data_IF_978002656770
#
_entry.id   IF_978002656770
#
_cell.length_a   1.000
_cell.length_b   1.000
_cell.length_c   1.000
_cell.angle_alpha   90.00
_cell.angle_beta   90.00
_cell.angle_gamma   90.00
#
_symmetry.space_group_name_H-M   'P 1'
#
loop_
_entity.id
_entity.type
_entity.pdbx_description
1 polymer ?
#
# COMPACT_ATOMS: atom_id res chain seq x y z
N UNK A 1 -14.71 15.73 -0.50
CA UNK A 1 -13.48 16.06 -1.08
C UNK A 1 -12.00 15.53 -1.03
N UNK A 2 -12.35 16.22 0.79
CA UNK A 2 -10.55 15.81 2.12
C UNK A 2 -9.92 14.63 1.16
N UNK A 3 -10.48 13.00 0.82
CA UNK A 3 -9.59 11.91 0.42
C UNK A 3 -9.39 12.41 -0.30
N UNK A 4 -9.87 13.08 -1.65
CA UNK A 4 -9.20 12.85 -2.83
C UNK A 4 -8.02 14.36 -3.15
N UNK A 5 -8.31 15.42 -2.38
CA UNK A 5 -7.30 16.24 -2.32
C UNK A 5 -6.02 15.86 -0.92
N UNK A 6 -5.51 14.99 -0.12
CA UNK A 6 -4.96 14.18 0.27
C UNK A 6 -4.42 12.90 -0.90
N UNK A 7 -5.39 12.24 -1.14
CA UNK A 7 -4.38 11.53 -2.27
C UNK A 7 -3.97 12.47 -3.41
N UNK A 8 -3.88 13.34 -4.08
CA UNK A 8 -3.47 14.13 -4.79
C UNK A 8 -2.15 14.90 -4.45
N UNK A 9 -2.13 15.45 -2.78
CA UNK A 9 -0.91 15.60 -2.60
C UNK A 9 -0.19 14.59 -1.79
N UNK A 10 -0.75 13.03 -1.92
CA UNK A 10 0.13 12.20 -1.34
C UNK A 10 0.99 11.51 -2.41
N UNK A 11 0.02 11.52 -4.06
CA UNK A 11 0.94 11.71 -5.16
C UNK A 11 1.99 12.59 -5.19
N UNK A 12 1.94 13.75 -5.02
CA UNK A 12 2.53 14.66 -5.58
C UNK A 12 4.00 14.83 -4.45
N UNK A 13 3.75 13.87 -3.29
CA UNK A 13 5.09 14.01 -2.58
C UNK A 13 5.94 12.82 -2.74
N UNK A 14 5.30 11.68 -3.77
CA UNK A 14 5.83 10.47 -4.05
C UNK A 14 6.28 10.56 -5.37
N UNK A 15 7.51 10.78 -5.70
CA UNK A 15 8.26 10.46 -7.18
C UNK A 15 7.95 9.73 -7.80
N UNK A 16 8.01 8.04 -7.13
CA UNK A 16 7.83 6.77 -6.89
C UNK A 16 6.55 6.57 -7.64
N UNK A 17 5.87 7.24 -7.73
CA UNK A 17 4.33 7.30 -8.29
C UNK A 17 4.32 7.70 -9.71
N UNK A 18 4.91 8.93 -9.90
CA UNK A 18 4.95 9.80 -11.00
C UNK A 18 6.01 10.52 -11.72
N UNK A 19 6.94 9.33 -11.89
CA UNK A 19 8.16 9.42 -12.71
C UNK A 19 7.97 9.32 -14.47
N UNK A 20 8.68 9.43 -14.89
CA UNK A 20 8.46 9.60 -16.70
C UNK A 20 9.26 8.00 -17.22
N UNK A 21 9.46 7.27 -15.86
CA UNK A 21 9.64 5.82 -16.76
C UNK A 21 9.09 4.25 -16.12
N UNK A 22 9.03 3.52 -16.55
CA UNK A 22 8.53 2.49 -16.38
C UNK A 22 8.88 1.89 -14.78
N UNK A 23 8.56 1.12 -14.16
CA UNK A 23 8.85 0.90 -12.63
C UNK A 23 9.88 -0.48 -12.51
N UNK A 24 10.05 -1.20 -13.60
CA UNK A 24 10.94 -2.22 -13.80
C UNK A 24 11.04 -2.98 -12.37
N UNK A 25 12.60 -2.81 -12.37
CA UNK A 25 13.31 -3.65 -11.14
C UNK A 25 12.49 -3.22 -9.52
N UNK A 26 12.22 -1.88 -9.88
CA UNK A 26 11.90 -1.14 -8.56
C UNK A 26 10.36 -1.14 -8.02
N UNK A 27 9.51 -2.50 -8.90
CA UNK A 27 8.39 -2.89 -8.10
C UNK A 27 8.59 -4.76 -7.82
N UNK A 28 8.18 -4.93 -6.43
CA UNK A 28 7.95 -6.40 -6.62
C UNK A 28 6.31 -6.82 -6.01
N UNK A 29 6.33 -7.91 -6.88
CA UNK A 29 4.55 -8.15 -7.24
C UNK A 29 4.40 -9.24 -5.78
N UNK A 30 3.23 -9.56 -4.94
CA UNK A 30 3.14 -10.36 -3.75
C UNK A 30 1.94 -11.02 -3.90
N UNK A 31 1.27 -12.08 -3.31
CA UNK A 31 -0.05 -12.54 -2.86
C UNK A 31 -0.16 -12.15 -1.55
N UNK A 32 -1.19 -12.63 -0.89
CA UNK A 32 -1.56 -13.21 0.27
C UNK A 32 -0.36 -13.38 1.61
N UNK A 33 -0.12 -14.65 1.44
CA UNK A 33 1.19 -15.45 1.97
C UNK A 33 2.54 -15.91 1.15
N UNK A 34 2.25 -15.58 -0.06
CA UNK A 34 3.28 -16.29 -1.15
C UNK A 34 2.42 -16.78 -2.03
N UNK A 35 2.96 -17.58 -3.64
CA UNK A 35 3.21 -16.34 -4.29
C UNK A 35 2.15 -15.15 -4.58
N UNK A 36 2.23 -14.39 -5.83
CA UNK A 36 1.20 -13.87 -6.39
C UNK A 36 0.38 -13.96 -7.51
N UNK A 37 -1.05 -14.66 -7.33
CA UNK A 37 -1.90 -14.92 -8.33
C UNK A 37 -2.35 -14.49 -9.57
N UNK A 38 -2.10 -14.67 -10.48
CA UNK A 38 -2.29 -14.17 -11.79
C UNK A 38 -3.33 -14.41 -12.77
N UNK A 39 -4.09 -15.93 -12.02
CA UNK A 39 -5.21 -16.10 -12.47
C UNK A 39 -6.30 -15.27 -13.01
N UNK A 40 -7.26 -15.21 -13.89
CA UNK A 40 -8.25 -14.13 -14.07
C UNK A 40 -9.47 -13.78 -12.95
N UNK A 41 -9.47 -14.82 -11.99
CA UNK A 41 -10.14 -14.84 -11.17
C UNK A 41 -9.60 -14.49 -9.95
N UNK A 42 -8.25 -13.77 -9.81
CA UNK A 42 -7.50 -13.64 -8.50
C UNK A 42 -8.10 -12.02 -8.20
N UNK A 43 -8.10 -11.93 -7.09
CA UNK A 43 -9.12 -10.53 -6.42
C UNK A 43 -8.21 -9.96 -5.20
N UNK A 44 -6.93 -10.49 -5.29
CA UNK A 44 -5.87 -10.08 -4.32
C UNK A 44 -4.22 -9.78 -4.53
N UNK A 45 -4.07 -8.80 -4.51
CA UNK A 45 -2.97 -8.83 -4.56
C UNK A 45 -2.04 -7.61 -4.34
N UNK A 46 -0.69 -7.52 -4.05
CA UNK A 46 0.06 -6.54 -3.77
C UNK A 46 1.27 -6.10 -4.35
N UNK A 47 2.13 -5.30 -3.91
CA UNK A 47 3.35 -4.67 -4.73
C UNK A 47 4.06 -3.79 -3.75
N UNK A 48 5.39 -4.20 -3.22
CA UNK A 48 5.94 -2.86 -3.35
C UNK A 48 6.69 -1.96 -4.16
N UNK A 49 6.75 -0.95 -3.93
CA UNK A 49 7.57 0.18 -5.00
C UNK A 49 8.57 0.51 -4.51
N UNK A 50 9.77 0.32 -4.44
CA UNK A 50 11.06 0.77 -3.98
C UNK A 50 11.21 1.86 -4.43
N UNK A 51 11.32 3.37 -3.27
CA UNK A 51 11.93 4.64 -3.63
C UNK A 51 12.93 5.23 -4.15
N UNK A 52 14.15 4.19 -3.58
CA UNK A 52 15.15 4.43 -3.47
C UNK A 52 15.71 5.19 -4.80
N UNK A 53 15.58 4.76 -5.87
CA UNK A 53 15.63 5.67 -7.30
C UNK A 53 15.53 7.18 -7.28
N UNK A 54 14.36 7.10 -7.08
CA UNK A 54 13.91 8.62 -7.15
C UNK A 54 13.94 9.06 -5.51
N UNK A 55 14.61 8.96 -5.03
CA UNK A 55 14.96 9.82 -4.03
C UNK A 55 13.51 9.80 -2.79
N UNK A 56 12.80 8.92 -2.79
CA UNK A 56 11.81 8.68 -1.87
C UNK A 56 12.05 7.61 -1.03
N UNK A 57 10.97 7.63 -0.30
CA UNK A 57 10.21 6.12 0.63
C UNK A 57 9.73 4.85 -0.04
N UNK A 58 9.81 3.58 0.61
CA UNK A 58 9.46 2.53 -0.08
C UNK A 58 7.70 2.65 0.07
N UNK A 59 6.77 2.14 -1.01
CA UNK A 59 5.47 1.92 -0.89
C UNK A 59 5.23 0.52 -1.10
N UNK A 60 4.39 0.09 0.25
CA UNK A 60 3.51 -1.46 0.02
C UNK A 60 1.96 -0.77 -0.22
N UNK A 61 1.57 -1.41 -1.34
CA UNK A 61 -0.19 -1.44 -1.66
C UNK A 61 -0.23 -2.54 -1.33
N UNK A 62 -1.79 -2.79 -1.04
CA UNK A 62 -2.51 -4.28 -0.04
C UNK A 62 -3.86 -3.57 -1.03
N UNK A 63 -4.42 -5.05 -1.80
CA UNK A 63 -5.27 -4.56 -2.77
C UNK A 63 -6.11 -5.83 -2.41
N UNK A 64 -7.59 -5.92 -1.90
CA UNK A 64 -8.14 -6.77 -1.61
C UNK A 64 -9.80 -6.32 -2.18
N UNK A 65 -10.27 -6.84 -3.47
CA UNK A 65 -11.41 -6.67 -4.71
C UNK A 65 -11.83 -7.73 -3.99
N UNK A 66 -11.66 -8.42 -3.11
CA UNK A 66 -12.66 -9.95 -2.87
C UNK A 66 -13.90 -9.29 -1.66
N UNK A 67 -14.97 -10.10 -1.38
CA UNK A 67 -16.37 -10.03 -0.57
C UNK A 67 -16.11 -10.03 0.87
N UNK A 68 -14.82 -10.84 1.14
CA UNK A 68 -14.45 -11.15 2.30
C UNK A 68 -13.14 -10.49 2.62
N UNK A 69 -13.20 -10.10 4.06
CA UNK A 69 -11.40 -9.34 4.49
C UNK A 69 -10.45 -10.41 4.21
N UNK A 70 -9.08 -10.11 3.95
CA UNK A 70 -8.04 -11.25 3.83
C UNK A 70 -6.81 -10.23 4.79
N UNK A 71 -6.46 -11.57 5.54
CA UNK A 71 -4.90 -10.68 5.60
C UNK A 71 -3.41 -10.89 4.90
N UNK A 72 -3.22 -10.42 4.38
CA UNK A 72 -1.89 -10.46 3.86
C UNK A 72 -0.68 -10.37 4.60
N UNK A 73 0.17 -10.91 4.61
CA UNK A 73 1.67 -11.25 4.98
C UNK A 73 2.41 -9.86 4.65
N UNK A 74 3.24 -8.93 5.42
CA UNK A 74 4.34 -7.76 4.48
C UNK A 74 5.83 -8.67 4.43
N UNK A 75 5.77 -9.01 3.02
CA UNK A 75 6.92 -9.60 2.63
C UNK A 75 8.53 -9.18 2.82
N UNK A 76 8.34 -7.99 2.93
CA UNK A 76 9.78 -6.64 2.90
C UNK A 76 9.68 -6.11 4.13
N UNK A 77 10.82 -5.83 4.72
CA UNK A 77 10.81 -5.20 6.01
C UNK A 77 10.49 -5.61 7.16
N UNK A 78 10.69 -4.86 8.41
CA UNK A 78 10.73 -5.47 9.41
C UNK A 78 9.17 -4.83 10.25
N UNK A 79 8.45 -5.59 11.12
CA UNK A 79 7.51 -5.06 11.72
C UNK A 79 7.77 -4.26 12.58
N UNK A 80 7.16 -3.09 12.33
CA UNK A 80 7.07 -1.38 13.21
C UNK A 80 7.27 -0.56 11.96
N UNK A 81 8.48 -0.69 10.56
CA UNK A 81 9.39 -0.27 9.87
C UNK A 81 7.80 0.40 8.90
N UNK A 82 6.74 -0.15 8.61
CA UNK A 82 5.73 -0.10 7.65
C UNK A 82 4.76 0.84 8.67
N UNK A 83 4.07 1.93 7.94
CA UNK A 83 3.60 2.95 8.65
C UNK A 83 2.14 2.69 7.72
N UNK A 84 1.00 2.89 8.02
CA UNK A 84 -0.50 2.72 7.19
C UNK A 84 -0.28 4.52 6.89
N UNK A 85 -0.86 4.78 5.94
CA UNK A 85 -0.96 5.89 5.52
C UNK A 85 -2.55 6.20 5.04
N UNK A 86 -2.79 4.84 4.50
CA UNK A 86 -4.49 5.32 3.64
C UNK A 86 -4.51 3.91 4.02
N UNK A 87 -5.85 3.89 4.20
CA UNK A 87 -7.06 2.57 4.32
C UNK A 87 -8.69 3.00 3.80
N UNK A 88 -8.71 2.38 3.15
CA UNK A 88 -9.98 2.63 2.33
C UNK A 88 -11.32 2.26 2.78
N UNK A 89 -11.45 1.45 3.84
CA UNK A 89 -12.23 0.67 4.57
C UNK A 89 -12.41 1.88 5.87
N UNK A 90 -11.56 2.27 5.74
CA UNK A 90 -12.20 3.31 7.34
C UNK A 90 -12.90 4.78 6.92
N UNK A 91 -13.57 5.29 7.89
CA UNK A 91 -14.71 6.12 7.56
C UNK A 91 -13.36 7.56 7.83
N UNK A 92 -13.86 8.58 6.65
CA UNK A 92 -13.30 9.35 7.25
C UNK A 92 -13.25 10.16 8.87
N UNK A 93 -12.12 11.07 8.96
CA UNK A 93 -10.72 11.15 8.60
C UNK A 93 -9.68 10.34 8.39
N UNK A 94 -10.16 8.75 8.80
CA UNK A 94 -9.39 7.86 9.31
C UNK A 94 -8.96 6.56 8.15
N UNK A 95 -9.11 7.34 6.90
CA UNK A 95 -9.04 6.86 5.55
C UNK A 95 -7.70 7.03 5.23
N UNK A 96 -7.36 8.09 5.35
CA UNK A 96 -5.69 8.57 5.01
C UNK A 96 -5.40 9.95 6.08
N UNK A 97 -4.16 9.52 6.07
CA UNK A 97 -3.44 10.30 7.42
C UNK A 97 -3.12 11.47 6.88
N UNK A 98 -2.59 12.64 8.02
CA UNK A 98 -1.96 13.96 7.71
C UNK A 98 -0.59 13.43 7.98
N UNK A 99 0.15 13.52 6.67
CA UNK A 99 1.57 13.48 6.93
C UNK A 99 2.49 13.88 8.35
N UNK A 100 3.12 13.13 8.90
CA UNK A 100 3.67 12.58 10.01
C UNK A 100 2.70 12.20 11.40
N UNK A 101 1.23 11.23 11.02
CA UNK A 101 0.07 11.12 11.88
C UNK A 101 0.39 9.08 10.68
N UNK A 102 1.09 9.13 10.12
CA UNK A 102 1.19 7.46 9.78
C UNK A 102 1.08 6.52 10.84
N UNK A 103 0.38 5.44 10.72
CA UNK A 103 -0.08 4.35 12.19
C UNK A 103 0.83 3.28 11.94
N UNK A 104 2.12 3.29 12.79
CA UNK A 104 3.11 1.98 12.89
C UNK A 104 2.26 0.84 12.83
N UNK A 105 2.20 -0.12 11.67
CA UNK A 105 1.93 -1.67 11.89
C UNK A 105 2.89 -2.02 12.90
N UNK A 106 1.95 -3.03 13.88
CA UNK A 106 2.76 -3.50 15.15
C UNK A 106 2.77 -5.03 14.71
N UNK A 107 2.84 -5.75 13.47
CA UNK A 107 2.62 -7.42 12.88
C UNK A 107 2.90 -7.23 11.76
N UNK A 108 3.77 -8.55 11.08
CA UNK A 108 4.08 -8.56 9.84
C UNK A 108 3.05 -8.52 8.92
N UNK A 109 2.06 -8.52 9.40
CA UNK A 109 0.37 -8.96 8.93
C UNK A 109 -0.41 -7.32 8.77
N UNK A 110 -1.10 -7.23 7.87
CA UNK A 110 -2.15 -6.46 7.31
C UNK A 110 -3.53 -6.81 7.42
N UNK A 111 -4.73 -6.83 8.34
CA UNK A 111 -5.90 -7.27 7.41
C UNK A 111 -6.48 -6.02 6.66
N UNK A 112 -7.35 -6.76 5.38
CA UNK A 112 -7.43 -5.96 4.56
C UNK A 112 -8.60 -5.96 4.23
N UNK A 113 -10.15 -5.29 4.37
CA UNK A 113 -11.44 -5.38 4.54
C UNK A 113 -11.77 -5.18 3.39
N UNK A 114 -12.91 -6.42 3.13
CA UNK A 114 -13.60 -6.38 1.31
C UNK A 114 -13.58 -5.27 0.63
N UNK A 115 -13.10 -5.30 -0.51
CA UNK A 115 -13.48 -4.54 -1.29
C UNK A 115 -12.45 -3.11 -1.03
N UNK A 116 -10.87 -3.16 -0.20
CA UNK A 116 -10.52 -2.13 0.24
C UNK A 116 -9.05 -2.47 -0.39
N UNK A 117 -8.44 -0.83 -0.19
CA UNK A 117 -6.81 -0.94 -0.43
C UNK A 117 -6.36 -0.27 0.75
N UNK A 118 -4.99 -0.98 1.12
CA UNK A 118 -4.33 0.07 2.16
C UNK A 118 -2.89 0.26 1.32
N UNK A 119 -2.66 1.53 1.92
CA UNK A 119 -1.32 2.00 1.31
C UNK A 119 -0.41 1.94 2.77
N UNK A 120 0.95 1.67 2.40
CA UNK A 120 1.81 1.78 3.47
C UNK A 120 3.32 2.52 3.21
N UNK A 121 4.12 3.36 4.30
CA UNK A 121 5.08 4.01 3.54
C UNK A 121 6.33 3.20 4.73
N UNK A 122 7.54 3.47 4.58
CA UNK A 122 8.83 3.07 5.23
C UNK A 122 9.72 4.27 4.97
#
# INVERSE_FOLDING_TARGET
>A
FRFFQKMIAFRKCHPSLSRSRFWRDDVAWYGTDRPVDFSAGSKQLAFVLHGATEQDVDIYVLINFGVGGVRFGLHEGDSGEWKRVIDTSRASPADICDPGEEVPLRSHYCYVESRSVVVLIR
#
